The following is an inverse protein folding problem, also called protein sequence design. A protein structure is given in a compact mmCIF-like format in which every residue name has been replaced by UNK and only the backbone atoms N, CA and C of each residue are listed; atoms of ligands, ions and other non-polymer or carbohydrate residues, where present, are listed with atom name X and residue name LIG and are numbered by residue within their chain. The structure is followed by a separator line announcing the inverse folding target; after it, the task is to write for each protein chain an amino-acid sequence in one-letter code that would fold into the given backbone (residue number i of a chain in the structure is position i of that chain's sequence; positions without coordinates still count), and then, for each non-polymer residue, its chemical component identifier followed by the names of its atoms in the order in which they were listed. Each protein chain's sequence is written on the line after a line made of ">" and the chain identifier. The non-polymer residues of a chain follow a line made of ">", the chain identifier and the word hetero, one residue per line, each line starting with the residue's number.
data_IF_964818555256
#
_entry.id   IF_964818555256
#
_cell.length_a   1.000
_cell.length_b   1.000
_cell.length_c   1.000
_cell.angle_alpha   90.00
_cell.angle_beta   90.00
_cell.angle_gamma   90.00
#
_symmetry.space_group_name_H-M   'P 1'
#
loop_
_entity.id
_entity.type
_entity.pdbx_description
1 polymer ?
#
# COMPACT_ATOMS: atom_id res chain seq x y z
N UNK A 1 61.94 35.28 32.26
CA UNK A 1 60.98 33.80 32.56
C UNK A 1 59.75 33.36 32.13
N UNK A 2 59.17 34.96 33.28
CA UNK A 2 57.44 34.42 33.14
C UNK A 2 56.80 34.73 31.81
N UNK A 3 57.42 35.57 30.86
CA UNK A 3 57.15 36.00 29.34
C UNK A 3 57.16 35.16 28.35
N UNK A 4 57.97 34.09 28.90
CA UNK A 4 58.52 32.65 27.59
C UNK A 4 57.31 31.65 27.94
N UNK A 5 57.12 31.43 29.26
CA UNK A 5 55.64 30.62 29.92
C UNK A 5 54.47 31.18 29.25
N UNK A 6 54.49 32.57 29.31
CA UNK A 6 53.03 32.82 29.07
C UNK A 6 52.69 32.56 26.90
N UNK A 7 53.93 32.98 26.47
CA UNK A 7 53.59 32.38 25.16
C UNK A 7 53.46 31.15 24.89
N UNK A 8 54.34 30.50 25.58
CA UNK A 8 54.20 28.88 25.84
C UNK A 8 52.96 28.35 25.76
N UNK A 9 52.01 28.86 26.62
CA UNK A 9 51.04 28.34 27.06
C UNK A 9 49.75 29.25 26.18
N UNK A 10 50.06 30.01 25.76
CA UNK A 10 49.00 31.03 24.18
C UNK A 10 49.09 29.84 22.81
N UNK A 11 50.46 29.40 22.93
CA UNK A 11 50.89 28.56 21.55
C UNK A 11 50.23 26.85 21.89
N UNK A 12 50.20 26.57 22.97
CA UNK A 12 49.33 25.23 23.37
C UNK A 12 47.63 25.42 23.14
N UNK A 13 47.40 27.20 23.50
CA UNK A 13 45.62 27.23 23.35
C UNK A 13 45.05 27.02 22.46
N UNK A 14 46.32 27.43 20.93
CA UNK A 14 45.64 28.15 20.09
C UNK A 14 45.62 26.98 18.79
N UNK A 15 46.49 25.79 19.69
CA UNK A 15 46.82 24.32 18.79
C UNK A 15 45.71 23.79 19.15
N UNK A 16 45.03 23.75 20.69
CA UNK A 16 43.74 22.82 20.94
C UNK A 16 42.55 23.35 20.01
N UNK A 17 42.59 24.80 20.65
CA UNK A 17 41.41 25.16 19.52
C UNK A 17 40.91 24.66 18.13
N UNK A 18 42.05 24.97 17.29
CA UNK A 18 42.13 24.27 16.07
C UNK A 18 41.99 22.74 15.76
N UNK A 19 42.27 22.00 16.76
CA UNK A 19 41.64 20.47 16.78
C UNK A 19 40.47 20.44 16.81
N UNK A 20 39.50 21.21 17.55
CA UNK A 20 38.06 20.66 18.17
C UNK A 20 37.08 21.37 16.74
N UNK A 21 37.59 21.73 16.00
CA UNK A 21 36.74 23.10 14.91
C UNK A 21 36.97 21.65 13.09
N UNK A 22 38.00 20.29 13.68
CA UNK A 22 37.33 19.71 11.98
C UNK A 22 36.61 18.18 12.19
N UNK A 23 36.08 18.06 13.73
CA UNK A 23 35.47 17.19 13.92
C UNK A 23 34.03 17.30 13.25
N UNK A 24 34.08 17.65 12.00
CA UNK A 24 33.06 17.00 11.22
C UNK A 24 32.48 15.96 11.34
N UNK A 25 31.32 15.49 11.95
CA UNK A 25 31.43 13.89 11.98
C UNK A 25 30.87 13.52 10.75
N UNK A 26 31.90 12.33 10.36
CA UNK A 26 32.21 11.42 9.01
C UNK A 26 30.64 11.12 8.56
N UNK A 27 29.70 10.70 9.43
CA UNK A 27 28.28 10.74 9.15
C UNK A 27 27.75 11.77 7.83
N UNK A 28 27.74 12.89 7.94
CA UNK A 28 27.63 13.91 6.89
C UNK A 28 28.31 13.90 5.96
N UNK A 29 29.13 12.75 5.26
CA UNK A 29 29.47 12.64 3.96
C UNK A 29 28.89 12.11 3.04
N UNK A 30 28.38 10.90 3.62
CA UNK A 30 27.71 9.76 2.87
C UNK A 30 26.58 9.74 2.28
N UNK A 31 25.91 11.34 2.58
CA UNK A 31 24.46 11.19 2.01
C UNK A 31 24.39 12.22 0.64
N UNK A 32 23.80 11.79 -0.53
CA UNK A 32 24.56 12.06 -1.59
C UNK A 32 23.05 12.74 -2.22
N UNK A 33 23.13 14.06 -2.85
CA UNK A 33 22.02 14.42 -3.86
C UNK A 33 21.22 13.59 -4.23
N UNK A 34 19.86 13.65 -3.76
CA UNK A 34 18.77 12.32 -4.94
C UNK A 34 17.40 13.02 -5.02
N UNK A 35 17.06 12.88 -6.27
CA UNK A 35 16.09 12.99 -6.67
C UNK A 35 14.86 11.59 -6.53
N UNK A 36 14.25 11.59 -5.53
CA UNK A 36 13.22 10.57 -6.08
C UNK A 36 11.62 10.42 -6.58
N UNK A 37 11.78 10.01 -7.63
CA UNK A 37 9.94 10.00 -8.13
C UNK A 37 9.35 8.25 -7.65
N UNK A 38 8.17 9.14 -6.87
CA UNK A 38 7.52 8.25 -5.70
C UNK A 38 6.16 8.01 -6.74
N UNK A 39 5.76 7.27 -7.30
CA UNK A 39 3.95 7.02 -7.98
C UNK A 39 3.56 6.62 -7.10
N UNK A 40 2.02 6.58 -6.93
CA UNK A 40 0.90 5.92 -7.29
C UNK A 40 0.01 6.22 -7.83
N UNK A 41 -1.29 5.08 -7.77
CA UNK A 41 -2.84 5.55 -8.27
C UNK A 41 -3.58 6.33 -7.91
N UNK A 42 -3.17 6.67 -6.69
CA UNK A 42 -4.33 7.78 -5.90
C UNK A 42 -4.25 8.62 -6.01
N UNK A 43 -5.23 9.18 -6.04
CA UNK A 43 -5.55 11.10 -6.14
C UNK A 43 -4.89 11.59 -5.39
N UNK A 44 -4.57 13.03 -5.34
CA UNK A 44 -3.86 13.61 -4.36
C UNK A 44 -4.59 14.25 -3.10
N UNK A 45 -5.63 13.88 -2.93
CA UNK A 45 -6.55 13.98 -1.53
C UNK A 45 -6.51 12.69 -1.37
N UNK A 46 -6.20 11.58 -1.58
CA UNK A 46 -6.19 10.43 -0.30
C UNK A 46 -5.37 9.98 0.33
N UNK A 47 -5.59 9.37 1.36
CA UNK A 47 -4.73 9.06 2.44
C UNK A 47 -3.19 8.04 2.60
N UNK A 48 -3.35 7.96 1.19
CA UNK A 48 -1.98 7.44 0.31
C UNK A 48 -0.57 8.72 -0.11
N UNK A 49 -1.42 9.65 -0.74
CA UNK A 49 -0.49 10.72 -0.68
C UNK A 49 -0.02 11.46 0.37
N UNK A 50 -0.97 11.75 1.58
CA UNK A 50 -0.61 11.86 2.73
C UNK A 50 0.57 11.48 3.13
N UNK A 51 0.52 9.71 3.10
CA UNK A 51 1.55 9.05 3.73
C UNK A 51 3.02 9.25 2.63
N UNK A 52 2.88 9.62 1.22
CA UNK A 52 4.03 10.16 0.70
C UNK A 52 4.78 11.30 1.23
N UNK A 53 3.72 12.36 0.92
CA UNK A 53 3.63 13.83 1.31
C UNK A 53 4.90 13.55 3.33
N UNK A 54 4.07 12.55 4.08
CA UNK A 54 5.16 12.14 5.60
C UNK A 54 6.35 11.96 5.09
N UNK A 55 6.15 10.68 4.11
CA UNK A 55 7.31 10.11 3.86
C UNK A 55 8.41 11.00 3.68
N UNK A 56 8.40 11.95 2.27
CA UNK A 56 9.16 13.29 1.88
C UNK A 56 9.31 13.83 2.55
N UNK A 57 9.00 14.20 3.63
CA UNK A 57 8.91 15.47 5.12
C UNK A 57 9.79 14.71 5.64
N UNK A 58 9.89 13.71 6.09
CA UNK A 58 10.58 13.09 7.21
C UNK A 58 12.22 12.65 6.85
N UNK A 59 12.07 12.28 5.25
CA UNK A 59 13.84 11.67 4.70
C UNK A 59 14.03 13.10 4.20
N UNK A 60 13.60 14.32 4.06
CA UNK A 60 14.44 15.50 4.05
C UNK A 60 15.13 15.83 4.81
N UNK A 61 14.09 15.63 6.08
CA UNK A 61 14.91 16.07 7.50
C UNK A 61 15.92 15.26 8.11
N UNK A 62 16.02 14.00 7.78
CA UNK A 62 16.86 13.20 7.93
C UNK A 62 17.97 13.22 7.36
N UNK A 63 18.27 13.55 5.99
CA UNK A 63 18.93 13.93 4.69
C UNK A 63 19.72 15.09 4.71
N UNK A 64 19.22 16.06 5.55
CA UNK A 64 19.67 17.09 5.65
C UNK A 64 18.65 18.13 4.12
N UNK A 65 18.03 17.85 3.89
CA UNK A 65 17.42 18.34 2.18
C UNK A 65 18.26 17.31 1.11
N UNK A 66 19.04 16.68 1.24
CA UNK A 66 19.79 16.04 -0.02
C UNK A 66 18.87 15.43 -0.38
N UNK A 67 18.44 13.70 0.47
CA UNK A 67 17.29 13.06 -0.43
C UNK A 67 15.82 13.66 -0.57
N UNK A 68 15.21 14.04 -2.07
CA UNK A 68 14.06 14.80 -1.96
C UNK A 68 13.05 13.83 -2.71
N UNK A 69 11.94 13.55 -2.30
CA UNK A 69 10.80 13.05 -2.62
C UNK A 69 9.64 13.76 -3.76
N UNK A 70 9.82 13.55 -4.91
CA UNK A 70 8.77 13.92 -5.97
C UNK A 70 7.44 13.01 -5.89
N UNK A 71 6.58 12.84 -5.75
CA UNK A 71 5.21 12.91 -5.72
C UNK A 71 4.64 12.65 -7.11
N UNK A 72 4.00 11.70 -7.54
CA UNK A 72 3.60 11.44 -8.40
C UNK A 72 2.36 10.69 -8.55
N UNK A 73 1.15 11.44 -8.36
CA UNK A 73 -0.21 10.90 -7.86
C UNK A 73 -1.28 10.52 -9.23
N UNK A 74 -2.03 9.99 -8.96
CA UNK A 74 -2.95 9.82 -10.32
C UNK A 74 -2.89 9.20 -11.62
N UNK A 75 -2.02 8.01 -10.67
CA UNK A 75 -1.75 7.17 -12.43
C UNK A 75 -0.20 7.78 -13.35
N UNK A 76 0.39 8.94 -12.67
CA UNK A 76 1.31 10.01 -13.40
C UNK A 76 2.10 9.32 -13.97
N UNK A 77 2.78 7.86 -13.49
CA UNK A 77 3.80 7.10 -13.90
C UNK A 77 3.27 6.00 -14.55
N UNK A 78 2.20 6.18 -15.02
CA UNK A 78 1.44 4.80 -15.71
C UNK A 78 0.46 4.08 -15.06
N UNK A 79 0.13 3.01 -14.96
CA UNK A 79 -0.51 2.11 -14.26
C UNK A 79 0.26 1.44 -13.26
N UNK A 80 -0.36 0.38 -13.22
CA UNK A 80 0.43 -0.87 -11.76
C UNK A 80 1.40 -1.26 -12.66
N UNK A 81 1.45 -2.28 -13.65
CA UNK A 81 2.64 -2.92 -13.98
C UNK A 81 3.38 -1.83 -14.68
N UNK A 82 3.12 -1.12 -15.47
CA UNK A 82 3.44 -0.31 -15.61
C UNK A 82 4.96 0.57 -14.80
N UNK A 83 4.31 1.00 -13.69
CA UNK A 83 5.05 1.60 -12.54
C UNK A 83 6.22 0.23 -12.07
N UNK A 84 5.42 -0.99 -12.03
CA UNK A 84 6.43 -2.07 -11.51
C UNK A 84 7.26 -2.24 -12.16
N UNK A 85 7.25 -2.48 -13.71
CA UNK A 85 8.10 -2.59 -14.52
C UNK A 85 8.80 -1.41 -14.83
N UNK A 86 8.85 -0.68 -14.37
CA UNK A 86 9.59 0.84 -14.29
C UNK A 86 10.31 0.67 -12.65
N UNK A 87 10.11 0.18 -11.97
CA UNK A 87 10.99 0.20 -10.69
C UNK A 87 11.54 -1.27 -10.61
N UNK A 88 11.67 -2.56 -11.20
CA UNK A 88 12.14 -3.52 -11.63
C UNK A 88 13.82 -3.08 -12.94
N UNK A 89 13.09 -1.90 -13.64
CA UNK A 89 14.06 -1.38 -14.71
C UNK A 89 15.09 -0.36 -13.69
N UNK A 90 14.74 0.39 -12.94
CA UNK A 90 15.77 1.49 -12.16
C UNK A 90 15.14 2.58 -12.89
N UNK A 91 13.80 2.76 -13.62
CA UNK A 91 13.31 4.23 -14.30
C UNK A 91 12.88 4.66 -13.48
N UNK A 92 12.24 4.21 -12.39
CA UNK A 92 11.65 5.10 -11.39
C UNK A 92 11.95 4.26 -10.05
N UNK A 93 12.10 5.08 -8.94
CA UNK A 93 12.69 4.92 -7.81
C UNK A 93 11.57 4.20 -6.79
N UNK A 94 10.47 4.40 -6.75
CA UNK A 94 9.90 4.11 -5.82
C UNK A 94 8.29 4.37 -6.14
N UNK A 95 7.01 3.10 -5.84
CA UNK A 95 5.87 3.54 -5.55
C UNK A 95 5.10 3.01 -4.44
N UNK A 96 4.04 3.41 -4.49
CA UNK A 96 2.66 2.37 -3.45
C UNK A 96 1.37 1.61 -4.16
N UNK A 97 1.60 0.69 -4.67
CA UNK A 97 0.88 -0.34 -5.21
C UNK A 97 0.26 -1.25 -4.23
N UNK A 98 -1.65 -1.41 -4.35
CA UNK A 98 -2.23 -2.12 -3.77
C UNK A 98 -0.58 -3.67 -4.05
N UNK A 99 -1.12 -4.55 -2.49
CA UNK A 99 -0.45 -5.96 -2.41
C UNK A 99 -0.94 -6.64 -3.62
N UNK A 100 -2.01 -6.61 -3.75
CA UNK A 100 -3.19 -7.52 -4.92
C UNK A 100 -2.65 -7.02 -5.92
N UNK A 101 -1.76 -6.27 -6.68
CA UNK A 101 -0.96 -6.16 -7.91
C UNK A 101 0.62 -7.13 -7.83
N UNK A 102 0.73 -7.22 -6.97
CA UNK A 102 1.96 -8.69 -6.85
C UNK A 102 1.56 -9.74 -7.14
N UNK A 103 0.94 -9.96 -7.40
CA UNK A 103 0.24 -11.97 -7.30
C UNK A 103 0.81 -12.05 -8.61
N UNK A 104 0.78 -10.84 -9.55
CA UNK A 104 1.72 -12.07 -11.13
C UNK A 104 3.11 -11.64 -10.88
N UNK A 105 3.94 -11.51 -9.64
CA UNK A 105 5.17 -11.15 -9.83
C UNK A 105 5.91 -11.86 -8.31
N UNK A 106 4.93 -12.13 -7.62
CA UNK A 106 4.85 -13.26 -6.52
C UNK A 106 3.82 -13.30 -6.13
N UNK A 107 3.48 -14.95 -6.56
CA UNK A 107 2.01 -15.73 -6.22
C UNK A 107 1.28 -15.82 -4.81
N UNK A 108 2.25 -15.74 -3.56
CA UNK A 108 2.13 -15.74 -2.56
C UNK A 108 1.34 -14.72 -2.11
N UNK A 109 1.75 -13.38 -2.71
CA UNK A 109 0.68 -12.40 -2.32
C UNK A 109 -0.43 -12.41 -2.28
N UNK A 110 -1.70 -13.36 -3.43
CA UNK A 110 -2.47 -13.77 -3.23
C UNK A 110 -3.11 -14.15 -1.56
N UNK A 111 -2.49 -15.05 -0.65
CA UNK A 111 -3.11 -15.07 0.69
C UNK A 111 -3.73 -14.01 1.31
N UNK A 112 -2.64 -13.06 0.94
CA UNK A 112 -3.61 -11.51 1.99
C UNK A 112 -4.60 -10.94 1.25
N UNK A 113 -4.74 -11.63 0.06
CA UNK A 113 -6.10 -11.42 -0.70
C UNK A 113 -7.48 -12.12 -0.76
N UNK A 114 -7.00 -13.00 -0.19
CA UNK A 114 -8.14 -14.07 0.70
C UNK A 114 -9.73 -13.62 0.60
N UNK A 115 -10.51 -13.70 0.51
CA UNK A 115 -11.58 -13.37 0.97
C UNK A 115 -12.29 -13.25 2.61
N UNK A 116 -12.46 -11.94 2.84
CA UNK A 116 -12.64 -12.56 4.66
C UNK A 116 -12.02 -12.89 5.48
N UNK A 117 -10.13 -12.90 5.06
CA UNK A 117 -9.21 -13.41 5.88
C UNK A 117 -9.09 -12.77 7.38
N UNK A 118 -8.96 -11.50 7.47
CA UNK A 118 -9.57 -10.97 8.43
C UNK A 118 -10.72 -9.63 8.39
N UNK A 119 -10.84 -9.12 9.55
CA UNK A 119 -12.20 -9.00 10.27
C UNK A 119 -12.04 -7.27 10.29
N UNK A 120 -11.08 -6.95 11.11
CA UNK A 120 -10.57 -5.97 11.56
C UNK A 120 -9.30 -5.29 11.31
N UNK A 121 -8.99 -3.58 11.44
CA UNK A 121 -7.81 -3.24 11.56
C UNK A 121 -6.25 -3.67 12.13
N UNK A 122 -6.84 -4.16 13.53
CA UNK A 122 -5.79 -5.01 14.23
C UNK A 122 -5.55 -6.64 13.80
N UNK A 123 -6.38 -6.93 13.05
CA UNK A 123 -5.84 -8.43 12.24
C UNK A 123 -5.04 -7.93 11.39
N UNK A 124 -5.39 -6.97 10.30
CA UNK A 124 -4.39 -6.64 9.00
C UNK A 124 -3.31 -6.46 9.44
N UNK A 125 -3.32 -5.76 10.52
CA UNK A 125 -1.60 -4.77 11.23
C UNK A 125 -0.70 -6.23 11.55
N UNK A 126 -1.42 -7.41 12.71
CA UNK A 126 -0.95 -8.28 12.85
C UNK A 126 -0.41 -9.40 11.58
N UNK A 127 -1.63 -9.59 10.93
CA UNK A 127 -0.79 -10.11 9.76
C UNK A 127 0.18 -9.88 8.88
N UNK A 128 0.29 -8.26 8.37
CA UNK A 128 0.78 -8.07 7.73
C UNK A 128 2.14 -7.38 7.69
N UNK A 129 2.29 -7.00 9.41
CA UNK A 129 3.27 -6.82 10.16
C UNK A 129 4.09 -8.05 10.80
N UNK A 130 3.46 -8.81 10.52
CA UNK A 130 4.08 -9.97 11.11
C UNK A 130 4.87 -11.15 10.17
N UNK A 131 4.86 -12.32 10.60
CA UNK A 131 5.97 -13.58 10.31
C UNK A 131 5.46 -13.23 8.59
N UNK A 132 4.31 -13.33 8.39
CA UNK A 132 3.67 -14.18 7.04
C UNK A 132 3.64 -12.46 6.39
N UNK A 133 3.79 -11.21 6.66
CA UNK A 133 4.69 -10.31 5.72
C UNK A 133 5.52 -9.71 5.58
N UNK A 134 6.74 -9.87 6.61
CA UNK A 134 8.12 -10.46 6.45
C UNK A 134 8.39 -11.15 5.40
N UNK A 135 7.93 -12.47 5.49
CA UNK A 135 8.11 -13.39 4.39
C UNK A 135 7.67 -13.62 3.19
N UNK A 136 6.77 -12.76 2.78
CA UNK A 136 6.32 -11.79 1.54
C UNK A 136 7.34 -11.15 1.13
N UNK A 137 7.70 -9.96 1.89
CA UNK A 137 8.55 -9.13 1.78
C UNK A 137 10.01 -9.67 1.17
N UNK A 138 10.65 -10.51 1.89
CA UNK A 138 11.49 -11.48 1.38
C UNK A 138 11.40 -12.28 0.28
N UNK A 139 10.67 -12.33 -0.37
CA UNK A 139 10.57 -12.53 -2.18
C UNK A 139 11.25 -11.64 -2.98
N UNK A 140 10.94 -10.49 -2.26
CA UNK A 140 11.00 -9.16 -3.94
C UNK A 140 12.48 -8.73 -4.00
N UNK A 141 13.16 -9.08 -3.41
CA UNK A 141 14.64 -8.98 -3.89
C UNK A 141 14.96 -9.55 -4.75
N UNK A 142 14.54 -10.74 -5.12
CA UNK A 142 14.65 -11.66 -6.55
C UNK A 142 13.51 -10.97 -7.86
N UNK A 143 13.03 -10.61 -7.46
CA UNK A 143 12.18 -9.88 -8.29
C UNK A 143 12.81 -8.50 -8.78
N UNK A 144 13.79 -7.95 -8.77
CA UNK A 144 14.29 -6.73 -8.55
C UNK A 144 13.24 -4.94 -7.69
N UNK A 145 12.88 -5.60 -6.78
CA UNK A 145 12.33 -4.90 -5.90
C UNK A 145 12.43 -4.90 -4.32
N UNK A 146 12.31 -4.00 -3.50
CA UNK A 146 12.74 -4.06 -2.26
C UNK A 146 11.37 -3.58 -1.37
N UNK A 147 11.04 -3.79 -0.21
CA UNK A 147 9.61 -3.03 0.01
C UNK A 147 10.18 -2.31 1.34
N UNK A 148 9.70 -1.48 1.67
CA UNK A 148 10.05 -0.32 3.15
C UNK A 148 8.50 -1.23 4.24
N UNK A 149 7.63 -1.77 3.76
CA UNK A 149 6.62 -2.08 4.84
C UNK A 149 5.30 -1.38 4.09
N UNK A 150 4.37 -1.39 5.10
CA UNK A 150 2.69 -1.77 4.67
C UNK A 150 1.64 -0.97 4.78
N UNK A 151 1.15 0.05 3.89
CA UNK A 151 -0.03 0.90 4.32
C UNK A 151 -1.36 0.49 4.65
N UNK A 152 -1.88 1.05 4.92
CA UNK A 152 -3.70 0.49 4.77
C UNK A 152 -4.17 1.42 3.28
N UNK A 153 -4.79 0.98 2.66
CA UNK A 153 -5.44 1.03 1.66
C UNK A 153 -7.59 1.29 2.15
N UNK A 154 -7.54 -0.46 3.19
CA UNK A 154 -8.90 -0.34 3.69
C UNK A 154 -9.73 -1.83 2.99
N UNK A 155 -10.95 -1.81 3.74
CA UNK A 155 -11.46 -2.74 3.28
C UNK A 155 -12.63 -2.49 2.19
N UNK A 156 -12.56 -3.14 1.42
CA UNK A 156 -13.22 -3.04 -0.08
C UNK A 156 -14.30 -3.66 -0.17
N UNK A 157 -15.20 -3.25 -0.70
CA UNK A 157 -16.64 -2.85 -1.02
C UNK A 157 -17.21 -3.00 -2.12
N UNK A 158 -18.23 -3.47 -2.83
CA UNK A 158 -19.11 -3.32 -4.16
C UNK A 158 -19.46 -2.18 -4.18
N UNK A 159 -19.65 -1.30 -5.11
CA UNK A 159 -20.31 -0.49 -6.21
C UNK A 159 -21.07 -0.76 -7.26
N UNK A 160 -22.28 -0.33 -7.53
CA UNK A 160 -22.32 -0.75 -8.72
C UNK A 160 -23.70 0.44 -9.25
N UNK A 161 -24.02 0.36 -10.56
CA UNK A 161 -25.11 0.98 -11.12
C UNK A 161 -26.72 0.33 -11.23
N UNK A 162 -26.78 -0.59 -10.67
CA UNK A 162 -27.97 -1.40 -11.21
C UNK A 162 -28.80 -1.75 -9.83
N UNK A 163 -28.31 -2.21 -8.40
CA UNK A 163 -29.22 -2.20 -7.44
C UNK A 163 -28.11 -2.23 -6.44
N UNK A 164 -28.49 -2.30 -5.32
CA UNK A 164 -28.15 -2.73 -4.18
C UNK A 164 -27.48 -4.14 -3.90
N UNK A 165 -26.39 -4.50 -3.10
CA UNK A 165 -26.37 -5.76 -2.77
C UNK A 165 -26.45 -6.17 -1.40
N UNK A 166 -27.49 -6.93 -0.94
CA UNK A 166 -28.02 -7.63 0.50
C UNK A 166 -27.59 -8.54 0.27
N UNK A 167 -27.77 -9.84 -0.68
CA UNK A 167 -27.13 -11.16 -0.39
C UNK A 167 -26.04 -11.42 -1.54
N UNK A 168 -25.37 -12.49 -1.56
CA UNK A 168 -24.56 -12.98 -2.95
C UNK A 168 -24.99 -13.03 -4.17
N UNK A 169 -26.50 -13.94 -3.98
CA UNK A 169 -26.97 -13.48 -5.44
C UNK A 169 -27.44 -12.41 -6.33
N UNK A 170 -27.40 -11.07 -5.25
CA UNK A 170 -27.65 -9.65 -5.60
C UNK A 170 -26.20 -9.42 -7.01
N UNK A 171 -25.48 -10.13 -6.77
CA UNK A 171 -24.25 -10.09 -7.78
C UNK A 171 -24.54 -10.40 -8.92
N UNK A 172 -25.34 -11.65 -9.07
CA UNK A 172 -25.37 -12.58 -10.08
C UNK A 172 -25.81 -11.72 -11.33
N UNK A 173 -24.59 -12.31 -12.21
CA UNK A 173 -24.65 -11.10 -13.48
C UNK A 173 -23.93 -10.33 -13.89
N UNK A 174 -24.06 -9.39 -13.19
CA UNK A 174 -23.13 -8.24 -13.08
C UNK A 174 -21.73 -8.05 -13.15
N UNK A 175 -21.65 -6.96 -14.28
CA UNK A 175 -20.34 -7.26 -14.63
C UNK A 175 -19.04 -6.33 -13.60
N UNK A 176 -18.76 -6.61 -13.05
CA UNK A 176 -17.93 -5.89 -11.94
C UNK A 176 -16.19 -6.18 -12.28
N UNK A 177 -15.96 -5.15 -12.50
CA UNK A 177 -14.22 -4.74 -12.84
C UNK A 177 -13.52 -4.84 -11.69
N UNK A 178 -12.48 -5.93 -11.57
CA UNK A 178 -12.05 -6.15 -10.28
C UNK A 178 -10.11 -5.87 -11.04
N UNK A 179 -9.40 -5.90 -10.17
CA UNK A 179 -7.93 -6.07 -9.92
C UNK A 179 -7.25 -7.10 -10.91
N UNK A 180 -6.32 -7.03 -12.01
CA UNK A 180 -6.06 -8.09 -12.64
C UNK A 180 -5.06 -9.13 -11.92
N UNK A 181 -5.44 -9.92 -10.82
CA UNK A 181 -5.62 -10.59 -9.81
C UNK A 181 -6.41 -12.29 -9.91
N UNK A 182 -6.04 -13.37 -10.31
CA UNK A 182 -6.54 -14.71 -10.47
C UNK A 182 -7.57 -14.59 -9.07
N UNK A 183 -7.25 -14.61 -7.85
CA UNK A 183 -8.54 -14.66 -6.87
C UNK A 183 -9.20 -14.18 -6.56
N UNK A 184 -9.30 -12.90 -7.41
CA UNK A 184 -10.08 -11.89 -7.07
C UNK A 184 -11.14 -12.28 -8.45
N UNK A 185 -10.76 -12.37 -9.97
CA UNK A 185 -11.40 -13.24 -10.53
C UNK A 185 -12.06 -14.17 -10.37
N UNK A 186 -11.93 -15.30 -9.63
CA UNK A 186 -12.51 -16.75 -8.91
C UNK A 186 -13.37 -16.35 -8.07
N UNK A 187 -13.18 -15.41 -6.95
CA UNK A 187 -13.83 -14.59 -5.98
C UNK A 187 -15.28 -14.80 -6.40
N UNK A 188 -15.03 -13.80 -7.50
CA UNK A 188 -16.39 -12.65 -8.15
C UNK A 188 -17.22 -13.90 -9.19
N UNK A 189 -16.22 -14.88 -10.06
CA UNK A 189 -17.10 -15.84 -10.28
C UNK A 189 -18.20 -16.78 -9.47
N UNK A 190 -17.43 -17.22 -8.47
CA UNK A 190 -17.79 -17.87 -7.38
C UNK A 190 -19.24 -17.12 -6.80
N UNK A 191 -19.47 -15.75 -6.74
CA UNK A 191 -20.11 -14.90 -6.68
C UNK A 191 -21.36 -15.00 -7.59
N UNK A 192 -21.08 -15.59 -8.78
CA UNK A 192 -21.80 -15.75 -10.11
C UNK A 192 -21.96 -14.21 -10.82
N UNK A 193 -20.96 -13.38 -10.26
CA UNK A 193 -21.10 -12.27 -11.09
C UNK A 193 -20.19 -12.53 -12.06
N UNK A 194 -19.46 -11.41 -13.45
CA UNK A 194 -19.09 -11.56 -14.53
C UNK A 194 -17.81 -10.55 -14.01
N UNK A 195 -16.75 -10.96 -13.45
CA UNK A 195 -15.65 -10.26 -13.41
C UNK A 195 -14.37 -10.04 -14.81
N UNK A 196 -14.30 -8.26 -14.97
CA UNK A 196 -13.79 -8.08 -15.53
C UNK A 196 -12.13 -7.25 -15.44
N UNK A 197 -11.23 -8.05 -15.73
CA UNK A 197 -9.87 -7.64 -15.07
C UNK A 197 -9.64 -5.99 -15.55
N UNK A 198 -8.90 -5.08 -15.15
CA UNK A 198 -8.75 -4.04 -15.87
C UNK A 198 -7.85 -3.08 -15.14
N UNK A 199 -6.92 -2.49 -15.38
CA UNK A 199 -6.07 -1.74 -14.89
C UNK A 199 -6.78 -0.14 -14.19
N UNK A 200 -6.60 0.03 -12.66
CA UNK A 200 -7.12 1.30 -12.31
C UNK A 200 -7.47 2.48 -12.79
N UNK A 201 -6.38 2.70 -13.76
CA UNK A 201 -6.42 3.62 -14.16
C UNK A 201 -7.90 3.96 -15.82
N UNK A 202 -7.94 3.19 -15.67
CA UNK A 202 -9.12 2.89 -16.93
C UNK A 202 -10.87 2.66 -16.26
N UNK A 203 -10.92 2.44 -14.93
CA UNK A 203 -11.80 2.18 -14.26
C UNK A 203 -13.02 3.29 -14.36
N UNK A 204 -12.35 4.46 -14.59
CA UNK A 204 -13.79 5.29 -14.02
C UNK A 204 -14.27 5.70 -15.64
N UNK A 205 -13.96 5.79 -16.47
CA UNK A 205 -14.17 5.40 -18.10
C UNK A 205 -15.07 4.50 -18.01
N UNK A 206 -14.37 3.38 -17.67
CA UNK A 206 -15.37 1.82 -18.04
C UNK A 206 -16.60 1.92 -17.48
N UNK A 207 -16.34 2.64 -16.15
CA UNK A 207 -17.42 2.85 -15.53
C UNK A 207 -19.22 3.66 -15.61
N UNK A 208 -18.30 4.99 -16.26
CA UNK A 208 -18.74 5.98 -17.09
C UNK A 208 -19.85 5.23 -18.09
N UNK A 209 -19.12 4.81 -19.32
CA UNK A 209 -19.18 4.41 -20.59
C UNK A 209 -20.07 3.09 -19.41
N UNK A 210 -20.43 3.02 -18.70
CA UNK A 210 -20.96 1.26 -19.00
C UNK A 210 -20.28 -0.26 -19.49
N UNK A 211 -19.34 0.20 -19.41
CA UNK A 211 -19.09 -1.08 -20.05
C UNK A 211 -18.47 -2.28 -19.36
N UNK A 212 -18.79 -1.67 -17.55
CA UNK A 212 -19.01 -2.34 -16.43
C UNK A 212 -20.06 -1.70 -15.87
N UNK A 213 -20.90 -2.76 -15.12
CA UNK A 213 -21.71 -2.39 -14.55
C UNK A 213 -21.39 -1.87 -12.89
N UNK A 214 -20.30 -2.37 -12.14
CA UNK A 214 -19.70 -1.82 -10.99
C UNK A 214 -18.18 -2.53 -10.61
N UNK A 215 -17.92 -1.92 -9.61
CA UNK A 215 -16.25 -2.34 -9.25
C UNK A 215 -16.58 -2.39 -7.85
N UNK A 216 -15.09 -2.67 -6.96
CA UNK A 216 -15.18 -2.91 -6.09
C UNK A 216 -13.64 -2.36 -5.27
N UNK A 217 -13.63 -1.67 -4.07
CA UNK A 217 -12.94 -0.98 -3.77
C UNK A 217 -13.25 -0.37 -2.27
N UNK A 218 -12.23 0.07 -1.35
CA UNK A 218 -12.27 0.88 0.06
C UNK A 218 -13.34 1.92 -0.44
N UNK A 219 -13.76 2.50 0.32
CA UNK A 219 -14.58 3.86 0.64
C UNK A 219 -13.80 5.31 0.16
N UNK A 220 -12.66 5.17 1.26
CA UNK A 220 -11.82 6.20 0.50
C UNK A 220 -11.79 6.51 -0.59
N UNK A 221 -11.14 5.04 -1.69
CA UNK A 221 -11.10 5.38 -3.04
C UNK A 221 -12.06 6.01 -3.73
N UNK A 222 -13.51 4.89 -3.58
CA UNK A 222 -14.43 5.32 -3.96
C UNK A 222 -14.42 7.09 -3.75
N UNK A 223 -14.73 7.64 -2.63
CA UNK A 223 -15.13 8.52 -2.43
C UNK A 223 -13.64 10.10 -3.08
N UNK A 224 -12.25 9.76 -3.61
CA UNK A 224 -11.39 10.57 -3.88
C UNK A 224 -11.18 10.05 -5.22
N UNK A 225 -11.89 9.00 -5.68
CA UNK A 225 -12.10 9.16 -7.67
C UNK A 225 -13.22 9.23 -7.75
N UNK A 226 -13.86 9.87 -7.31
CA UNK A 226 -15.46 10.33 -7.64
C UNK A 226 -16.72 8.91 -8.10
N UNK A 227 -16.48 8.12 -8.11
CA UNK A 227 -16.97 6.71 -8.32
C UNK A 227 -18.41 6.93 -7.87
N UNK A 228 -18.96 7.38 -7.01
CA UNK A 228 -20.17 7.95 -6.80
C UNK A 228 -21.18 8.69 -7.58
N UNK A 229 -20.61 9.61 -8.59
CA UNK A 229 -20.94 10.23 -9.63
C UNK A 229 -21.76 9.01 -10.78
N UNK A 230 -20.66 8.05 -10.84
CA UNK A 230 -21.45 6.83 -11.83
C UNK A 230 -21.63 5.62 -11.37
N UNK A 231 -21.54 5.39 -9.73
CA UNK A 231 -21.83 4.11 -9.21
C UNK A 231 -23.13 4.64 -7.85
N UNK A 232 -24.20 4.17 -8.14
CA UNK A 232 -25.34 4.63 -7.44
C UNK A 232 -25.63 3.67 -6.18
N UNK A 233 -24.92 2.97 -5.95
CA UNK A 233 -25.24 1.47 -4.92
C UNK A 233 -24.14 1.65 -4.60
N UNK A 234 -23.86 2.00 -2.87
CA UNK A 234 -22.49 1.33 -2.40
C UNK A 234 -23.29 0.36 -1.12
N UNK A 235 -22.61 -0.83 -1.24
CA UNK A 235 -22.93 -2.16 -0.10
C UNK A 235 -21.54 -2.64 0.31
N UNK A 236 -21.73 -2.33 1.64
CA UNK A 236 -20.93 -2.88 2.89
C UNK A 236 -20.34 -4.06 2.25
N UNK A 237 -20.21 -4.79 1.42
CA UNK A 237 -19.55 -6.34 1.79
C UNK A 237 -18.25 -6.56 2.69
N UNK A 238 -17.51 -5.81 2.68
CA UNK A 238 -16.16 -6.03 3.51
C UNK A 238 -14.78 -7.32 2.95
N UNK A 239 -15.65 -7.60 1.87
CA UNK A 239 -15.58 -8.66 1.67
C UNK A 239 -13.36 -8.86 1.37
N UNK A 240 -12.58 -7.88 1.19
CA UNK A 240 -11.29 -8.29 1.35
C UNK A 240 -10.99 -6.94 2.34
N UNK A 241 -9.74 -7.03 3.02
CA UNK A 241 -8.81 -6.05 3.22
C UNK A 241 -8.19 -6.06 2.45
N UNK A 242 -7.69 -4.48 1.92
CA UNK A 242 -6.12 -4.54 0.92
C UNK A 242 -5.41 -3.44 1.33
N UNK A 243 -4.17 -3.89 1.54
CA UNK A 243 -3.01 -2.78 1.99
C UNK A 243 -2.25 -2.51 0.38
N UNK A 244 -1.41 -1.23 0.87
CA UNK A 244 -0.70 -0.39 -0.27
C UNK A 244 0.69 -1.07 0.38
N UNK A 245 2.05 -1.22 -0.74
CA UNK A 245 3.17 -1.94 -0.18
C UNK A 245 4.14 -0.63 -0.79
N UNK A 246 4.74 -0.14 0.28
CA UNK A 246 5.69 0.49 -0.08
C UNK A 246 6.98 0.16 -1.18
N UNK A 247 7.34 0.42 -1.74
CA UNK A 247 8.54 -0.34 -3.05
C UNK A 247 9.25 0.73 -3.44
N UNK A 248 10.51 -0.15 -3.13
CA UNK A 248 11.73 0.37 -4.17
C UNK A 248 12.62 0.26 -4.98
N UNK A 249 12.70 0.91 -6.16
CA UNK A 249 13.64 -0.11 -6.92
C UNK A 249 14.79 -1.12 -6.39
N UNK A 250 15.16 -1.75 -6.70
CA UNK A 250 16.49 -2.57 -6.34
C UNK A 250 17.62 -2.17 -6.62
N UNK A 251 17.44 -1.98 -8.27
CA UNK A 251 18.67 -0.71 -8.81
C UNK A 251 18.92 0.16 -7.80
N UNK A 252 18.05 1.30 -7.52
CA UNK A 252 18.13 2.21 -6.97
C UNK A 252 18.23 2.20 -5.40
N UNK A 253 17.88 1.03 -4.45
CA UNK A 253 18.36 0.92 -3.43
C UNK A 253 19.56 0.33 -3.16
N UNK A 254 20.16 -0.27 -4.17
CA UNK A 254 21.53 -1.36 -3.89
C UNK A 254 22.85 0.31 -4.09
N UNK A 255 22.39 1.22 -4.87
CA UNK A 255 23.29 2.16 -5.03
C UNK A 255 23.05 3.28 -4.05
N UNK A 256 22.35 2.72 -2.94
CA UNK A 256 22.19 4.10 -1.82
C UNK A 256 23.37 3.42 -1.01
N UNK A 257 24.12 4.30 -0.28
CA UNK A 257 24.75 3.99 0.98
C UNK A 257 24.05 3.49 2.10
N UNK A 258 24.45 2.43 3.08
CA UNK A 258 24.31 1.93 4.54
C UNK A 258 23.32 3.12 4.90
N UNK A 259 23.65 4.51 5.26
CA UNK A 259 22.93 5.54 6.02
C UNK A 259 21.90 5.71 5.34
N UNK A 260 21.86 6.24 3.89
CA UNK A 260 20.73 6.75 3.57
C UNK A 260 19.45 5.30 3.45
N UNK A 261 20.11 4.36 3.19
CA UNK A 261 18.86 2.93 3.45
C UNK A 261 18.49 3.11 5.19
N UNK A 262 19.16 3.63 5.88
CA UNK A 262 18.55 3.51 7.14
C UNK A 262 17.65 4.39 7.03
N UNK A 263 17.94 5.87 6.92
CA UNK A 263 17.48 6.76 6.83
C UNK A 263 15.73 6.44 6.09
N UNK A 264 15.46 5.73 4.63
CA UNK A 264 14.44 5.69 4.24
C UNK A 264 13.76 4.66 4.61
N UNK A 265 14.28 3.66 5.56
CA UNK A 265 13.65 2.52 6.62
C UNK A 265 12.67 3.37 7.55
N UNK A 266 13.40 4.16 8.25
CA UNK A 266 13.46 4.68 9.56
C UNK A 266 11.96 5.88 9.02
N UNK A 267 11.78 6.76 8.35
CA UNK A 267 10.97 7.69 7.63
C UNK A 267 9.72 6.67 6.98
N UNK A 268 9.83 5.57 6.61
CA UNK A 268 8.81 4.50 5.97
C UNK A 268 8.16 4.01 7.11
N UNK A 269 8.81 3.57 8.42
CA UNK A 269 8.07 3.39 9.74
C UNK A 269 7.42 4.50 10.43
N UNK A 270 8.40 5.46 10.53
CA UNK A 270 7.44 6.64 10.86
C UNK A 270 6.24 7.00 9.86
N UNK A 271 6.69 7.17 8.71
CA UNK A 271 5.57 7.42 8.16
C UNK A 271 3.98 6.74 8.05
N UNK A 272 4.10 5.61 7.82
CA UNK A 272 3.32 4.35 8.45
C UNK A 272 2.61 4.18 9.31
N UNK A 273 2.72 4.58 10.58
CA UNK A 273 1.75 4.78 11.40
C UNK A 273 0.93 6.12 11.31
N UNK A 274 1.48 6.81 10.62
CA UNK A 274 0.88 8.37 10.47
C UNK A 274 -0.49 8.29 8.93
N UNK A 275 0.15 7.22 8.02
CA UNK A 275 -0.85 6.82 7.14
C UNK A 275 -1.65 5.76 7.53
N UNK A 276 -1.33 4.77 8.20
CA UNK A 276 -2.59 4.01 8.67
C UNK A 276 -3.75 4.80 9.57
N UNK A 277 -3.05 5.85 10.59
CA UNK A 277 -4.25 6.71 10.72
C UNK A 277 -5.02 7.66 10.04
N UNK A 278 -4.45 8.05 9.43
CA UNK A 278 -5.34 8.95 8.64
C UNK A 278 -5.97 8.23 7.48
N UNK A 279 -5.77 6.95 7.10
CA UNK A 279 -6.57 6.01 6.58
C UNK A 279 -7.93 5.79 7.20
N UNK A 280 -7.63 4.95 8.44
CA UNK A 280 -8.87 5.02 9.24
C UNK A 280 -9.63 5.94 9.29
N UNK A 281 -9.09 7.10 9.76
CA UNK A 281 -10.10 8.26 9.92
C UNK A 281 -10.85 8.60 8.79
N UNK A 282 -10.31 8.53 7.46
CA UNK A 282 -10.95 8.97 6.19
C UNK A 282 -12.09 7.63 5.90
N UNK A 283 -11.64 6.49 5.99
CA UNK A 283 -12.45 5.23 5.85
C UNK A 283 -13.73 5.20 6.91
N UNK A 284 -13.90 5.99 8.35
CA UNK A 284 -14.54 6.20 9.04
C UNK A 284 -15.91 7.26 8.95
N UNK A 285 -15.15 8.34 7.96
CA UNK A 285 -16.15 9.61 7.33
C UNK A 285 -16.55 9.58 5.94
N UNK A 286 -15.89 8.30 5.02
CA UNK A 286 -16.26 8.05 3.64
C UNK A 286 -17.92 7.63 3.48
N UNK A 287 -18.51 6.78 4.49
CA UNK A 287 -19.94 6.54 4.02
C UNK A 287 -20.56 7.57 4.40
N UNK A 288 -20.51 8.68 5.25
CA UNK A 288 -21.30 9.72 5.49
C UNK A 288 -20.86 10.66 4.44
N UNK A 289 -19.93 10.83 3.99
CA UNK A 289 -19.60 11.72 2.58
C UNK A 289 -20.50 11.02 1.30
N UNK A 290 -19.82 9.85 1.10
CA UNK A 290 -20.69 9.14 0.00
C UNK A 290 -22.17 9.73 0.03
N UNK A 291 -22.67 9.33 1.56
CA UNK A 291 -24.24 9.67 1.43
C UNK A 291 -24.85 11.05 1.08
N UNK A 292 -23.80 11.90 1.76
CA UNK A 292 -24.41 13.48 1.32
C UNK A 292 -24.26 13.82 -0.01
N UNK A 293 -23.49 12.61 -0.88
CA UNK A 293 -23.11 12.91 -2.19
C UNK A 293 -24.09 12.27 -3.38
N UNK A 294 -25.39 11.35 -2.20
CA UNK A 294 -26.38 11.11 -3.14
C UNK A 294 -26.09 9.07 -3.78
N UNK A 295 -24.94 9.03 -2.65
CA UNK A 295 -24.89 7.61 -2.94
C UNK A 295 -26.02 6.31 -2.27
N UNK A 296 -26.27 5.58 -2.29
CA UNK A 296 -27.63 4.57 -1.66
C UNK A 296 -26.40 3.41 -1.02
N UNK A 297 -26.55 4.01 0.64
CA UNK A 297 -25.21 2.97 0.61
C UNK A 297 -26.04 1.69 1.65
N UNK A 298 -26.08 0.44 1.84
CA UNK A 298 -26.45 -0.72 2.64
C UNK A 298 -25.26 -1.30 3.00
N UNK A 299 -25.94 -1.99 4.42
CA UNK A 299 -25.05 -2.87 4.67
C UNK A 299 -25.61 -4.41 4.51
N UNK A 300 -24.33 -5.14 4.71
CA UNK A 300 -25.24 -6.87 4.56
C UNK A 300 -25.29 -7.20 6.13
N UNK A 301 -26.42 -8.30 5.97
CA UNK A 301 -26.87 -8.61 7.41
C UNK A 301 -24.99 -9.79 7.37
N UNK A 302 -24.96 -10.13 8.87
CA UNK A 302 -23.99 -10.93 9.23
C UNK A 302 -24.09 -12.05 8.70
N UNK A 303 -25.41 -12.88 8.74
CA UNK A 303 -25.80 -14.19 7.85
C UNK A 303 -25.34 -14.49 6.58
N UNK A 304 -26.00 -13.28 5.75
CA UNK A 304 -25.31 -12.78 4.38
C UNK A 304 -23.78 -12.87 3.77
N UNK A 305 -22.99 -12.17 4.78
CA UNK A 305 -21.91 -12.42 4.76
C UNK A 305 -20.89 -13.52 5.26
N UNK A 306 -21.40 -14.37 6.14
CA UNK A 306 -21.37 -15.92 6.27
C UNK A 306 -21.37 -16.63 4.95
N UNK A 307 -22.73 -16.18 4.21
CA UNK A 307 -23.02 -17.02 3.28
C UNK A 307 -21.82 -16.78 1.94
N UNK A 308 -21.34 -15.52 2.28
CA UNK A 308 -20.15 -15.12 0.82
C UNK A 308 -19.12 -15.87 1.21
N UNK A 309 -18.96 -15.89 2.51
CA UNK A 309 -17.39 -16.59 2.96
C UNK A 309 -17.37 -17.66 2.64
N UNK A 310 -18.82 -18.68 2.91
CA UNK A 310 -18.81 -20.03 2.19
C UNK A 310 -18.58 -20.39 1.13
N UNK A 311 -19.42 -19.36 0.15
CA UNK A 311 -19.61 -19.68 -1.49
C UNK A 311 -17.97 -19.32 -1.56
N UNK A 312 -17.08 -18.58 -1.33
CA UNK A 312 -15.70 -18.52 -1.83
C UNK A 312 -14.59 -19.41 -0.98
N UNK A 313 -15.11 -20.00 -0.16
CA UNK A 313 -13.78 -21.22 0.79
C UNK A 313 -13.35 -22.38 -0.33
N UNK A 314 -14.30 -22.84 -1.49
CA UNK A 314 -13.53 -23.14 -2.35
C UNK A 314 -11.89 -22.94 -3.64
N UNK A 315 -12.17 -21.81 -3.71
CA UNK A 315 -11.72 -20.58 -4.24
C UNK A 315 -9.96 -20.42 -2.99
N UNK A 316 -10.46 -20.18 -1.64
CA UNK A 316 -9.28 -20.04 -1.20
C UNK A 316 -8.58 -21.03 -1.28
N UNK A 317 -9.16 -22.74 -1.34
CA UNK A 317 -8.53 -23.73 -0.98
C UNK A 317 -8.03 -23.91 -1.62
N UNK A 318 -8.69 -23.96 -3.36
CA UNK A 318 -7.91 -23.99 -4.81
C UNK A 318 -6.66 -23.18 -4.43
N UNK A 319 -6.43 -21.58 -4.03
CA UNK A 319 -5.65 -21.30 -4.63
C UNK A 319 -4.11 -21.05 -3.27
N UNK A 320 -4.57 -21.26 -1.94
CA UNK A 320 -3.65 -22.08 -1.04
C UNK A 320 -2.94 -23.81 -1.38
N UNK A 321 -3.50 -24.44 -2.27
CA UNK A 321 -2.75 -25.64 -3.03
C UNK A 321 -2.00 -25.26 -3.75
N UNK A 322 -2.07 -24.39 -4.58
CA UNK A 322 -0.92 -23.65 -5.32
C UNK A 322 0.15 -22.86 -4.96
N UNK A 323 0.35 -23.07 -4.02
CA UNK A 323 1.30 -21.82 -2.87
C UNK A 323 2.11 -22.66 -2.87
N UNK A 324 3.24 -21.48 -2.06
CA UNK A 324 4.56 -22.56 -1.58
C UNK A 324 3.87 -22.93 0.09
N UNK A 325 3.74 -24.37 0.41
CA UNK A 325 3.31 -24.85 1.68
C UNK A 325 3.51 -24.45 2.75
N UNK A 326 5.27 -24.20 2.93
CA UNK A 326 5.61 -23.45 3.82
C UNK A 326 5.15 -22.13 4.55
N UNK A 327 4.69 -21.04 3.19
CA UNK A 327 4.19 -19.87 3.28
C UNK A 327 2.23 -20.03 3.03
N UNK A 328 1.84 -21.50 2.88
CA UNK A 328 0.63 -21.47 3.30
C UNK A 328 0.59 -21.90 4.71
N UNK A 329 1.37 -22.83 5.39
CA UNK A 329 1.34 -22.77 6.69
C UNK A 329 1.49 -21.42 8.04
N UNK A 330 2.44 -20.91 6.97
CA UNK A 330 2.81 -19.95 7.92
C UNK A 330 1.45 -18.75 8.13
N UNK A 331 0.86 -18.56 6.61
CA UNK A 331 -0.68 -17.97 6.94
C UNK A 331 -1.61 -18.45 7.72
N UNK A 332 -1.54 -19.72 7.60
CA UNK A 332 -2.89 -20.58 8.48
C UNK A 332 -2.67 -20.35 10.11
N UNK A 333 -1.28 -20.40 10.58
CA UNK A 333 -0.95 -20.28 11.49
C UNK A 333 -0.97 -19.08 12.30
N UNK A 334 -0.84 -17.37 11.28
CA UNK A 334 -1.19 -16.39 11.51
C UNK A 334 -2.60 -16.50 12.05
N UNK A 335 -3.37 -16.49 10.58
CA UNK A 335 -4.51 -16.42 11.16
C UNK A 335 -5.46 -16.71 12.31
N UNK A 336 -5.09 -18.12 12.44
CA UNK A 336 -5.29 -18.62 13.83
C UNK A 336 -4.59 -17.98 15.08
N UNK A 337 -3.75 -17.67 14.90
CA UNK A 337 -3.58 -16.61 16.07
C UNK A 337 -3.94 -15.31 16.34
N UNK A 338 -4.50 -14.58 15.12
CA UNK A 338 -4.98 -13.44 15.38
C UNK A 338 -6.65 -13.26 15.28
N UNK A 339 -6.95 -14.75 15.12
CA UNK A 339 -8.90 -14.89 14.76
C UNK A 339 -8.80 -14.96 16.62
N UNK A 340 -7.96 -15.22 17.59
CA UNK A 340 -8.07 -15.77 18.66
C UNK A 340 -8.26 -14.37 19.85
#
# INVERSE_FOLDING_TARGET
>A
LLEIILRKLHRSLAAAGLALALAVPAFAQDVQERVIRFGHLNNADHPVSFGVKRFAELLAAKSGGKMKVQEFPASQLGNEMQQQSALQGGIQQMSAPATTSLAGIVKEFGLVDFPFAVGNFAQADALLDGPLGQALIARLPEKGLVALGYWDLGFRNVTNSKRPITRPEDLEGLKIRVIPNPVFLETFKAFKANPVPMPFAELYGALESKAVDGQENPYSVILSNKFFEVQKFVSATNHVYAANIVLVSKKFWDSLSPNEQKMMREAADESRGYQRQVSRAAAQRAVGELQAKGAQFNELAPAEQARMRQIAKPVVERFAASYDPAIVKLYSDEIARIRK
#
